data_IF_281306654019
#
_entry.id   IF_281306654019
#
_cell.length_a   1.000
_cell.length_b   1.000
_cell.length_c   1.000
_cell.angle_alpha   90.00
_cell.angle_beta   90.00
_cell.angle_gamma   90.00
#
_symmetry.space_group_name_H-M   'P 1'
#
loop_
_entity.id
_entity.type
_entity.pdbx_description
1 polymer ?
#
# COMPACT_ATOMS: atom_id res chain seq x y z
N UNK A 1 19.00 -1.76 22.39
CA UNK A 1 18.25 -1.76 23.22
C UNK A 1 16.57 -1.05 23.01
N UNK A 2 17.16 0.43 22.98
CA UNK A 2 15.95 1.18 22.52
C UNK A 2 15.49 0.75 21.15
N UNK A 3 15.92 0.45 20.41
CA UNK A 3 16.26 0.95 18.64
C UNK A 3 15.12 -0.23 18.24
N UNK A 4 15.30 -1.36 18.96
CA UNK A 4 14.97 -2.65 19.21
C UNK A 4 13.16 -2.74 19.66
N UNK A 5 13.00 -1.73 20.14
CA UNK A 5 11.68 -1.83 20.91
C UNK A 5 10.66 -0.81 20.20
N UNK A 6 11.39 0.07 19.35
CA UNK A 6 10.82 0.92 17.99
C UNK A 6 10.31 -0.06 17.26
N UNK A 7 11.56 -0.77 16.62
CA UNK A 7 11.02 -1.87 15.48
C UNK A 7 9.86 -2.62 15.79
N UNK A 8 9.73 -3.31 16.92
CA UNK A 8 9.01 -4.01 17.56
C UNK A 8 7.53 -3.36 17.77
N UNK A 9 7.42 -2.02 17.99
CA UNK A 9 6.53 -0.87 18.34
C UNK A 9 5.58 -0.87 16.76
N UNK A 10 6.41 -0.49 15.75
CA UNK A 10 6.02 0.34 14.25
C UNK A 10 5.33 -1.47 13.70
N UNK A 11 6.17 -2.66 14.01
CA UNK A 11 5.63 -3.80 13.20
C UNK A 11 4.23 -3.99 14.39
N UNK A 12 4.30 -4.20 15.35
CA UNK A 12 2.63 -4.15 15.80
C UNK A 12 1.52 -3.23 14.96
N UNK A 13 2.15 -1.99 15.66
CA UNK A 13 1.47 -0.87 14.51
C UNK A 13 0.94 -1.24 13.46
N UNK A 14 1.76 -1.36 12.58
CA UNK A 14 1.27 -1.71 11.21
C UNK A 14 0.49 -2.95 11.30
N UNK A 15 0.41 -4.26 12.00
CA UNK A 15 -0.29 -5.26 11.53
C UNK A 15 -1.60 -5.26 11.89
N UNK A 16 -1.86 -3.94 13.04
CA UNK A 16 -3.17 -3.74 13.75
C UNK A 16 -3.44 -2.68 12.47
N UNK A 17 -3.38 -1.30 11.97
CA UNK A 17 -3.42 -1.24 10.81
C UNK A 17 -4.11 -1.81 10.03
N UNK A 18 -3.46 -2.97 9.19
CA UNK A 18 -4.40 -4.02 8.43
C UNK A 18 -5.19 -4.69 9.23
N UNK A 19 -4.88 -5.09 10.35
CA UNK A 19 -6.08 -5.94 11.06
C UNK A 19 -7.18 -4.98 10.65
N UNK A 20 -7.46 -3.97 11.40
CA UNK A 20 -8.58 -2.66 11.32
C UNK A 20 -8.70 -2.38 10.00
N UNK A 21 -8.37 -2.00 8.91
CA UNK A 21 -8.72 -2.23 7.52
C UNK A 21 -9.51 -3.25 7.09
N UNK A 22 -8.90 -4.36 7.37
CA UNK A 22 -9.65 -5.58 6.76
C UNK A 22 -11.08 -5.76 7.31
N UNK A 23 -11.35 -5.41 8.80
CA UNK A 23 -12.39 -5.63 9.55
C UNK A 23 -13.60 -4.36 9.02
N UNK A 24 -12.93 -3.22 8.88
CA UNK A 24 -13.46 -2.20 7.92
C UNK A 24 -14.53 -2.67 6.80
N UNK A 25 -13.30 -3.55 6.11
CA UNK A 25 -13.53 -3.57 4.65
C UNK A 25 -14.80 -4.62 5.01
N UNK A 26 -14.49 -6.02 5.87
CA UNK A 26 -16.11 -7.00 6.06
C UNK A 26 -16.89 -6.64 6.27
N UNK A 27 -16.68 -5.10 7.38
CA UNK A 27 -17.73 -5.29 7.64
C UNK A 27 -18.78 -4.06 6.54
N UNK A 28 -18.16 -3.13 6.09
CA UNK A 28 -18.51 -2.47 4.70
C UNK A 28 -19.05 -3.51 3.52
N UNK A 29 -18.76 -4.43 3.56
CA UNK A 29 -18.78 -5.48 2.54
C UNK A 29 -20.00 -6.45 3.16
N UNK A 30 -20.38 -7.13 4.29
CA UNK A 30 -21.35 -7.24 5.03
C UNK A 30 -22.80 -6.32 5.34
N UNK A 31 -22.37 -5.00 4.97
CA UNK A 31 -23.63 -3.80 5.28
C UNK A 31 -24.19 -3.61 3.86
N UNK A 32 -23.47 -3.80 2.47
CA UNK A 32 -23.71 -4.24 1.64
C UNK A 32 -24.29 -5.04 1.08
N UNK A 33 -24.15 -6.62 1.38
CA UNK A 33 -25.12 -7.68 1.07
C UNK A 33 -26.20 -7.67 2.18
N UNK A 34 -26.23 -6.89 3.30
CA UNK A 34 -27.47 -6.69 3.59
C UNK A 34 -28.71 -5.54 3.36
N UNK A 35 -27.82 -4.75 2.29
CA UNK A 35 -28.67 -3.92 1.61
C UNK A 35 -29.50 -4.46 0.71
N UNK A 36 -28.68 -5.63 -0.16
CA UNK A 36 -28.73 -6.10 -1.82
C UNK A 36 -29.82 -7.34 -0.58
N UNK A 37 -29.54 -7.87 0.45
CA UNK A 37 -30.85 -8.77 1.01
C UNK A 37 -32.45 -7.82 1.58
N UNK A 38 -32.19 -6.56 1.96
CA UNK A 38 -33.30 -6.07 2.39
C UNK A 38 -34.13 -5.52 0.87
N UNK A 39 -33.27 -5.28 0.09
CA UNK A 39 -33.72 -5.13 -1.48
C UNK A 39 -34.37 -6.47 -1.93
N UNK A 40 -34.17 -7.72 -1.65
CA UNK A 40 -35.37 -8.54 -1.63
C UNK A 40 -36.81 -8.68 -0.70
N UNK A 41 -36.99 -8.50 -0.08
CA UNK A 41 -38.48 -7.91 0.62
C UNK A 41 -38.93 -7.02 -0.01
N UNK A 42 -38.36 -5.83 -0.81
CA UNK A 42 -39.13 -5.19 -1.83
C UNK A 42 -39.49 -6.22 -3.29
N UNK A 43 -38.62 -6.85 -3.27
CA UNK A 43 -39.32 -7.73 -4.55
C UNK A 43 -39.76 -8.81 -4.26
N UNK A 44 -40.04 -9.33 -2.61
CA UNK A 44 -41.13 -10.47 -2.25
C UNK A 44 -42.75 -9.89 -1.97
N UNK A 45 -42.41 -8.20 -2.14
CA UNK A 45 -43.54 -8.06 -1.83
C UNK A 45 -44.05 -7.40 -3.13
N UNK A 46 -43.95 -7.32 -4.37
CA UNK A 46 -43.87 -7.19 -5.93
C UNK A 46 -45.07 -8.75 -6.12
N UNK A 47 -43.87 -9.75 -5.61
CA UNK A 47 -44.37 -11.26 -5.87
C UNK A 47 -45.72 -11.34 -4.77
N UNK A 48 -45.68 -11.02 -3.64
CA UNK A 48 -46.98 -10.69 -3.26
C UNK A 48 -48.11 -10.21 -3.85
N UNK A 49 -48.11 -8.93 -4.20
CA UNK A 49 -48.86 -8.55 -5.25
C UNK A 49 -49.55 -9.10 -6.30
N UNK A 50 -48.17 -9.99 -7.12
CA UNK A 50 -48.43 -10.77 -8.48
C UNK A 50 -49.18 -11.84 -7.95
N UNK A 51 -48.69 -12.28 -6.74
CA UNK A 51 -49.46 -13.71 -6.51
C UNK A 51 -50.51 -13.62 -6.10
N UNK A 52 -51.46 -12.37 -5.71
CA UNK A 52 -53.08 -12.08 -5.14
C UNK A 52 -53.94 -11.64 -6.55
N UNK A 53 -53.09 -11.79 -7.70
CA UNK A 53 -53.83 -11.94 -8.88
C UNK A 53 -53.24 -12.87 -9.85
N UNK A 54 -52.77 -14.01 -9.33
CA UNK A 54 -52.04 -14.30 -9.97
C UNK A 54 -51.44 -14.88 -11.35
N UNK A 55 -50.53 -13.36 -11.02
CA UNK A 55 -49.88 -12.93 -12.12
C UNK A 55 -47.95 -13.92 -12.53
N UNK A 56 -47.93 -14.14 -13.57
CA UNK A 56 -46.32 -14.74 -13.34
C UNK A 56 -45.50 -13.81 -13.26
N UNK A 57 -44.49 -14.07 -12.39
CA UNK A 57 -43.56 -12.92 -12.21
C UNK A 57 -42.48 -12.83 -13.56
N UNK A 58 -42.58 -14.54 -14.05
CA UNK A 58 -41.35 -14.09 -15.19
C UNK A 58 -41.89 -13.84 -16.56
N UNK A 59 -43.48 -13.52 -16.38
CA UNK A 59 -44.59 -13.57 -17.91
C UNK A 59 -45.60 -12.43 -17.55
N UNK A 60 -45.26 -11.35 -17.27
CA UNK A 60 -46.16 -10.52 -17.18
C UNK A 60 -46.88 -9.74 -18.59
N UNK A 61 -47.84 -10.05 -18.80
CA UNK A 61 -48.54 -9.43 -19.93
C UNK A 61 -49.10 -8.10 -19.35
N UNK A 62 -50.12 -7.42 -20.64
CA UNK A 62 -50.41 -6.33 -20.56
C UNK A 62 -52.23 -6.51 -19.86
N UNK A 63 -52.36 -7.67 -20.36
CA UNK A 63 -53.66 -8.39 -19.26
C UNK A 63 -53.48 -8.73 -18.38
N UNK A 64 -52.55 -9.11 -17.65
CA UNK A 64 -52.32 -9.28 -16.44
C UNK A 64 -52.11 -8.09 -15.26
N UNK A 65 -51.38 -6.96 -16.21
CA UNK A 65 -51.48 -5.42 -15.12
C UNK A 65 -53.61 -4.85 -15.07
N UNK A 66 -53.83 -5.48 -15.85
CA UNK A 66 -55.68 -5.30 -15.86
C UNK A 66 -55.91 -5.70 -15.10
N UNK A 67 -55.53 -6.65 -14.01
CA UNK A 67 -56.20 -7.63 -13.28
C UNK A 67 -56.05 -6.50 -11.90
N UNK A 68 -54.75 -5.62 -11.77
CA UNK A 68 -54.79 -5.08 -10.68
C UNK A 68 -55.77 -4.10 -10.10
N UNK A 69 -56.15 -3.86 -9.01
CA UNK A 69 -56.73 -2.26 -8.96
C UNK A 69 -55.48 -1.58 -8.75
N UNK A 70 -55.96 0.04 -8.45
CA UNK A 70 -55.42 1.09 -8.82
C UNK A 70 -54.52 1.17 -7.37
N UNK A 71 -54.67 1.05 -6.65
CA UNK A 71 -54.05 1.15 -4.97
C UNK A 71 -52.89 0.10 -5.56
N UNK A 72 -52.83 -1.24 -5.72
CA UNK A 72 -51.71 -1.64 -5.46
C UNK A 72 -50.97 -1.56 -7.16
N UNK A 73 -51.54 -1.32 -8.11
CA UNK A 73 -50.52 -0.93 -9.08
C UNK A 73 -49.47 0.49 -8.70
N UNK A 74 -50.17 1.29 -7.68
CA UNK A 74 -49.66 2.55 -7.73
C UNK A 74 -48.84 1.87 -6.30
N UNK A 75 -49.06 1.18 -5.57
CA UNK A 75 -47.75 0.35 -4.85
C UNK A 75 -46.38 -0.22 -5.62
N UNK A 76 -46.93 -0.72 -6.58
CA UNK A 76 -45.24 -1.36 -7.52
C UNK A 76 -45.06 -0.66 -7.94
N UNK A 77 -45.74 0.57 -8.63
CA UNK A 77 -44.66 1.66 -8.69
C UNK A 77 -43.53 2.23 -7.48
N UNK A 78 -44.95 2.14 -6.47
CA UNK A 78 -43.45 2.91 -5.36
C UNK A 78 -42.55 2.17 -4.84
N UNK A 79 -42.67 0.89 -4.72
CA UNK A 79 -41.50 0.22 -4.75
C UNK A 79 -40.72 0.18 -5.87
N UNK A 80 -40.70 0.28 -6.86
CA UNK A 80 -39.78 0.34 -7.68
C UNK A 80 -39.49 1.92 -7.56
N UNK A 81 -39.76 2.77 -7.20
CA UNK A 81 -38.97 4.13 -6.77
C UNK A 81 -39.16 4.93 -8.28
N UNK A 82 -40.26 4.50 -8.41
CA UNK A 82 -40.82 5.78 -9.72
C UNK A 82 -40.88 7.20 -9.35
N UNK A 83 -40.74 7.88 -10.37
CA UNK A 83 -40.56 9.68 -9.50
C UNK A 83 -42.00 10.08 -9.44
N UNK A 84 -42.68 9.77 -10.78
CA UNK A 84 -44.28 10.46 -11.22
C UNK A 84 -45.22 9.00 -10.73
N UNK A 85 -45.30 8.42 -9.74
CA UNK A 85 -46.47 7.36 -9.27
C UNK A 85 -48.12 8.33 -9.44
N UNK A 86 -48.10 9.19 -9.08
CA UNK A 86 -49.75 9.81 -9.21
C UNK A 86 -50.30 10.38 -10.82
N UNK A 87 -49.07 10.16 -11.74
CA UNK A 87 -49.68 10.22 -13.20
C UNK A 87 -49.22 9.24 -13.95
N UNK A 88 -48.37 8.28 -13.78
CA UNK A 88 -48.47 6.68 -13.73
C UNK A 88 -50.21 6.06 -13.54
N UNK A 89 -50.42 6.58 -12.02
CA UNK A 89 -51.70 6.49 -11.59
C UNK A 89 -52.60 6.52 -12.26
N UNK A 90 -53.11 7.32 -12.59
CA UNK A 90 -53.59 8.25 -12.71
C UNK A 90 -54.26 7.54 -14.82
N UNK A 91 -53.15 7.24 -14.73
CA UNK A 91 -52.95 7.14 -16.45
C UNK A 91 -53.11 5.33 -16.36
N UNK A 92 -52.78 4.87 -15.43
CA UNK A 92 -53.43 3.43 -15.71
C UNK A 92 -54.85 3.41 -15.22
N UNK A 93 -55.59 4.15 -14.33
CA UNK A 93 -56.76 3.99 -14.17
C UNK A 93 -57.68 4.87 -15.29
N UNK A 94 -57.09 5.57 -16.39
CA UNK A 94 -57.35 6.26 -17.51
C UNK A 94 -57.41 4.46 -18.77
N UNK A 95 -56.07 4.10 -18.91
CA UNK A 95 -56.40 2.55 -19.81
C UNK A 95 -57.16 1.29 -19.18
N UNK A 96 -57.76 1.24 -18.20
CA UNK A 96 -58.22 0.30 -17.22
C UNK A 96 -59.69 0.50 -18.42
N UNK A 97 -60.19 1.65 -17.75
CA UNK A 97 -61.93 1.99 -18.25
C UNK A 97 -61.44 2.45 -19.71
N UNK A 98 -60.64 2.49 -20.69
CA UNK A 98 -60.55 2.64 -21.76
C UNK A 98 -60.56 1.07 -22.53
N UNK A 99 -59.94 -0.35 -21.20
CA UNK A 99 -59.91 -1.45 -22.26
C UNK A 99 -61.13 -1.77 -21.60
N UNK A 100 -62.09 -1.83 -20.28
CA UNK A 100 -63.16 -2.10 -20.29
C UNK A 100 -64.40 -1.21 -21.04
N UNK A 101 -64.51 -0.46 -21.54
CA UNK A 101 -65.45 -0.06 -22.72
C UNK A 101 -65.11 -0.18 -23.69
N UNK A 102 -64.09 -0.55 -24.19
CA UNK A 102 -63.83 -1.72 -25.38
C UNK A 102 -64.09 -2.91 -25.31
N UNK A 103 -63.75 -3.55 -24.78
CA UNK A 103 -64.53 -4.97 -24.29
C UNK A 103 -66.45 -4.90 -24.31
N UNK A 104 -66.78 -3.81 -23.96
CA UNK A 104 -68.15 -3.50 -23.77
C UNK A 104 -69.01 -3.24 -24.89
N UNK A 105 -67.87 -2.77 -26.29
CA UNK A 105 -68.81 -2.45 -27.17
C UNK A 105 -68.19 -3.59 -28.65
N UNK A 106 -67.33 -4.25 -28.15
CA UNK A 106 -67.17 -5.47 -29.07
C UNK A 106 -67.50 -7.00 -28.64
N UNK A 107 -68.45 -6.75 -27.34
CA UNK A 107 -69.03 -8.15 -27.20
C UNK A 107 -70.09 -7.78 -27.95
N UNK A 108 -70.09 -9.33 -28.40
CA UNK A 108 -71.26 -9.68 -29.93
C UNK A 108 -71.07 -9.39 -30.81
N UNK A 109 -69.71 -8.63 -31.52
CA UNK A 109 -69.85 -7.99 -32.69
C UNK A 109 -68.64 -9.05 -33.67
N UNK A 110 -69.42 -9.42 -34.38
CA UNK A 110 -68.52 -10.41 -35.76
C UNK A 110 -67.17 -9.49 -36.11
N UNK A 111 -67.07 -8.08 -36.49
CA UNK A 111 -66.31 -7.52 -36.92
C UNK A 111 -65.58 -6.25 -35.61
N UNK A 112 -64.64 -6.79 -35.33
CA UNK A 112 -63.74 -5.32 -34.64
C UNK A 112 -63.22 -4.55 -35.18
N UNK A 113 -63.74 -3.29 -34.81
CA UNK A 113 -63.34 -1.95 -35.08
C UNK A 113 -62.03 -1.74 -35.26
N UNK A 114 -61.14 -0.71 -35.47
CA UNK A 114 -59.50 -0.53 -35.27
C UNK A 114 -59.97 0.61 -34.03
N UNK A 115 -59.85 0.69 -32.68
CA UNK A 115 -59.77 1.13 -32.42
C UNK A 115 -58.06 2.28 -31.79
N UNK A 116 -57.68 2.81 -32.15
CA UNK A 116 -56.25 3.72 -31.81
C UNK A 116 -56.14 3.94 -30.03
N UNK A 117 -56.98 4.40 -29.52
CA UNK A 117 -57.06 4.66 -28.03
C UNK A 117 -56.78 3.15 -27.24
N UNK A 118 -57.69 1.94 -27.61
CA UNK A 118 -57.84 0.85 -27.29
C UNK A 118 -55.78 0.31 -27.21
N UNK A 119 -55.63 0.71 -28.97
CA UNK A 119 -53.68 0.38 -29.16
C UNK A 119 -53.07 0.51 -28.31
N UNK A 120 -53.57 2.16 -28.14
CA UNK A 120 -52.51 3.07 -27.66
C UNK A 120 -52.18 2.76 -25.94
N UNK A 121 -53.23 2.00 -25.22
CA UNK A 121 -53.58 1.77 -23.99
C UNK A 121 -52.82 0.34 -23.50
N UNK A 122 -53.43 -0.67 -24.45
CA UNK A 122 -52.27 -1.94 -24.27
C UNK A 122 -50.44 -1.77 -24.59
N UNK A 123 -50.49 -1.28 -25.73
CA UNK A 123 -49.34 -0.75 -25.54
C UNK A 123 -48.26 -0.02 -24.70
N UNK A 124 -49.17 1.11 -23.86
CA UNK A 124 -48.70 1.31 -22.91
C UNK A 124 -48.84 0.30 -21.20
N UNK A 125 -49.76 0.05 -21.08
CA UNK A 125 -49.15 -0.98 -20.57
C UNK A 125 -48.44 -2.47 -20.89
N UNK A 126 -48.12 -2.76 -21.89
CA UNK A 126 -47.18 -3.36 -22.15
C UNK A 126 -45.92 -2.45 -22.18
N UNK A 127 -45.36 -1.76 -21.64
CA UNK A 127 -44.34 -0.26 -21.49
C UNK A 127 -44.10 -0.96 -20.86
N UNK A 128 -45.04 -0.77 -19.43
CA UNK A 128 -45.06 -0.52 -17.75
C UNK A 128 -44.55 -2.53 -17.45
N UNK A 129 -45.33 -3.36 -18.38
CA UNK A 129 -44.92 -4.63 -18.04
C UNK A 129 -43.30 -4.37 -17.84
N UNK A 130 -42.48 -4.40 -19.20
CA UNK A 130 -41.57 -4.18 -19.46
C UNK A 130 -40.63 -3.49 -18.88
N UNK A 131 -40.75 -2.73 -18.00
CA UNK A 131 -40.12 -1.99 -17.00
C UNK A 131 -39.84 -2.67 -15.97
N UNK A 132 -41.36 -3.41 -15.51
CA UNK A 132 -41.46 -3.87 -14.08
C UNK A 132 -40.31 -5.27 -14.57
N UNK A 133 -40.63 -6.45 -15.66
CA UNK A 133 -39.87 -7.14 -15.76
C UNK A 133 -38.68 -7.40 -15.52
N UNK A 134 -37.94 -5.93 -16.10
CA UNK A 134 -36.95 -5.47 -16.75
C UNK A 134 -36.34 -5.21 -14.84
N UNK A 135 -36.93 -4.48 -13.91
CA UNK A 135 -36.60 -4.34 -12.71
C UNK A 135 -36.19 -5.83 -11.43
N UNK A 136 -37.38 -6.39 -11.88
CA UNK A 136 -37.15 -7.98 -11.18
C UNK A 136 -35.88 -8.39 -11.45
N UNK A 137 -35.45 -8.76 -12.99
CA UNK A 137 -34.58 -9.44 -13.79
C UNK A 137 -33.17 -8.74 -13.17
N UNK A 138 -33.26 -7.79 -13.56
CA UNK A 138 -31.65 -6.85 -12.61
C UNK A 138 -31.63 -6.84 -11.36
N UNK A 139 -32.56 -7.18 -10.52
CA UNK A 139 -32.62 -7.53 -9.04
C UNK A 139 -31.78 -9.11 -8.50
N UNK A 140 -32.82 -9.72 -9.53
CA UNK A 140 -32.40 -11.32 -9.12
C UNK A 140 -30.74 -11.53 -9.71
N UNK A 141 -30.08 -11.32 -10.66
CA UNK A 141 -28.77 -10.99 -11.32
C UNK A 141 -27.92 -10.50 -10.59
N UNK A 142 -28.33 -9.24 -9.89
CA UNK A 142 -26.95 -8.37 -9.34
C UNK A 142 -27.47 -8.81 -7.72
N UNK A 143 -28.47 -9.47 -7.24
CA UNK A 143 -28.47 -10.20 -6.05
C UNK A 143 -27.39 -11.70 -5.61
N UNK A 144 -27.84 -12.67 -6.48
CA UNK A 144 -27.06 -13.86 -6.50
C UNK A 144 -25.57 -13.77 -6.68
N UNK A 145 -25.66 -12.81 -7.94
CA UNK A 145 -24.13 -13.18 -7.98
C UNK A 145 -22.98 -12.40 -7.41
N UNK A 146 -23.75 -10.67 -7.12
CA UNK A 146 -22.62 -10.10 -6.36
C UNK A 146 -22.44 -10.66 -5.04
N UNK A 147 -23.71 -10.97 -4.41
CA UNK A 147 -23.73 -11.76 -2.60
C UNK A 147 -22.38 -12.58 -3.08
N UNK A 148 -22.74 -13.60 -3.89
CA UNK A 148 -21.53 -14.78 -3.64
C UNK A 148 -19.90 -13.92 -4.54
N UNK A 149 -19.95 -12.89 -4.66
CA UNK A 149 -18.43 -12.68 -4.80
C UNK A 149 -18.14 -11.39 -3.70
N UNK A 150 -18.70 -11.15 -3.17
CA UNK A 150 -18.72 -10.65 -1.73
C UNK A 150 -18.71 -11.67 -0.57
N UNK A 151 -19.22 -12.29 -0.03
CA UNK A 151 -19.34 -12.96 0.73
C UNK A 151 -17.62 -14.05 0.55
N UNK A 152 -17.48 -14.56 -1.02
CA UNK A 152 -16.09 -14.68 -1.27
C UNK A 152 -14.71 -13.88 -0.67
N UNK A 153 -14.89 -12.44 -0.84
CA UNK A 153 -14.16 -11.73 -0.85
C UNK A 153 -13.59 -12.09 0.85
N UNK A 154 -15.17 -11.75 1.74
CA UNK A 154 -15.13 -12.00 2.98
C UNK A 154 -14.73 -13.13 3.65
N UNK A 155 -14.61 -14.22 2.76
CA UNK A 155 -13.84 -15.44 3.51
C UNK A 155 -12.44 -15.69 3.44
N UNK A 156 -11.88 -14.90 2.07
CA UNK A 156 -10.88 -14.94 1.73
C UNK A 156 -10.07 -13.78 2.90
N UNK A 157 -10.84 -12.83 3.09
CA UNK A 157 -10.12 -11.45 4.03
C UNK A 157 -9.88 -12.35 5.65
N UNK A 158 -11.32 -13.24 6.11
CA UNK A 158 -11.20 -13.67 7.26
C UNK A 158 -10.18 -14.65 7.21
N UNK A 159 -9.67 -15.46 6.40
CA UNK A 159 -8.78 -16.53 6.45
C UNK A 159 -7.70 -16.12 6.24
N UNK A 160 -7.09 -14.83 5.93
CA UNK A 160 -6.14 -14.14 6.29
C UNK A 160 -5.89 -13.81 7.81
N UNK A 161 -7.04 -12.88 7.97
CA UNK A 161 -6.53 -12.32 9.20
C UNK A 161 -6.77 -13.61 10.13
N UNK A 162 -6.79 -14.40 10.27
CA UNK A 162 -6.91 -16.04 11.33
C UNK A 162 -5.24 -16.32 11.34
N UNK A 163 -4.50 -16.08 10.59
CA UNK A 163 -3.42 -15.89 10.97
C UNK A 163 -2.21 -14.94 11.70
N UNK A 164 -3.37 -14.02 12.33
CA UNK A 164 -2.85 -13.05 13.24
C UNK A 164 -3.45 -13.50 14.54
N UNK A 165 -2.78 -13.30 15.99
CA UNK A 165 -3.01 -13.44 17.01
C UNK A 165 -2.75 -12.75 17.93
N UNK A 166 -3.70 -11.78 18.38
CA UNK A 166 -3.19 -10.42 19.48
C UNK A 166 -2.27 -9.38 18.74
N UNK A 167 -2.75 -9.40 17.04
CA UNK A 167 -1.61 -8.30 16.73
C UNK A 167 -0.28 -8.63 16.15
N UNK A 168 0.03 -10.59 16.65
CA UNK A 168 1.15 -10.91 16.11
C UNK A 168 0.79 -12.09 15.24
N UNK A 169 1.77 -11.86 14.25
CA UNK A 169 2.06 -13.19 13.08
C UNK A 169 1.89 -14.65 13.73
N UNK A 170 1.03 -15.43 13.63
CA UNK A 170 1.04 -16.84 14.28
C UNK A 170 2.00 -18.05 13.11
N UNK A 171 1.52 -17.88 12.01
CA UNK A 171 1.81 -18.60 10.77
C UNK A 171 2.53 -17.91 9.73
N UNK A 172 3.97 -18.49 9.37
CA UNK A 172 4.41 -17.32 8.39
C UNK A 172 4.00 -16.79 6.88
N UNK A 173 4.17 -15.73 6.21
CA UNK A 173 3.66 -15.66 5.39
C UNK A 173 4.65 -15.35 3.77
N UNK A 174 5.01 -15.98 2.88
CA UNK A 174 5.47 -16.87 1.84
C UNK A 174 5.29 -16.62 1.15
N UNK A 175 4.21 -16.40 0.70
CA UNK A 175 3.49 -15.88 -0.84
C UNK A 175 3.02 -14.56 -0.58
N UNK A 176 4.05 -13.52 -1.50
CA UNK A 176 3.99 -12.18 -1.67
C UNK A 176 2.39 -12.28 -2.27
N UNK A 177 2.73 -12.53 -3.67
CA UNK A 177 1.41 -12.18 -4.51
C UNK A 177 -0.01 -12.16 -3.53
N UNK A 178 -0.26 -13.25 -2.71
CA UNK A 178 -1.59 -13.38 -2.24
C UNK A 178 -1.52 -12.33 -1.00
N UNK A 179 -0.52 -12.14 -0.44
CA UNK A 179 -0.20 -10.77 0.69
C UNK A 179 -0.38 -9.58 -0.59
N UNK A 180 -0.13 -9.45 -1.75
CA UNK A 180 -0.69 -8.21 -2.70
C UNK A 180 -1.52 -7.65 -3.24
N UNK A 181 -2.87 -9.52 -3.00
CA UNK A 181 -3.98 -9.13 -3.41
C UNK A 181 -4.70 -8.86 -1.87
N UNK A 182 -4.31 -8.97 -1.09
CA UNK A 182 -4.69 -8.60 0.33
C UNK A 182 -4.78 -7.09 0.53
N UNK A 183 -4.03 -6.50 0.24
CA UNK A 183 -3.61 -5.33 0.67
C UNK A 183 -4.32 -4.50 -0.54
N UNK A 184 -4.23 -5.10 -1.62
CA UNK A 184 -5.19 -4.35 -2.81
C UNK A 184 -6.71 -4.82 -2.45
N UNK A 185 -7.21 -5.33 -1.63
CA UNK A 185 -8.45 -5.70 -0.83
C UNK A 185 -9.08 -4.57 -0.05
N UNK A 186 -7.60 -4.04 0.97
CA UNK A 186 -7.78 -3.55 2.32
C UNK A 186 -8.38 -1.79 2.07
N UNK A 187 -8.21 -1.13 0.90
CA UNK A 187 -8.12 -0.19 0.64
C UNK A 187 -7.58 1.01 0.74
N UNK A 188 -6.02 0.63 1.47
CA UNK A 188 -5.21 0.85 2.00
C UNK A 188 -4.03 2.11 0.87
N UNK A 189 -3.18 2.67 1.52
CA UNK A 189 -2.36 3.94 0.86
C UNK A 189 -1.29 2.94 0.89
N UNK A 190 -0.61 3.48 -0.69
CA UNK A 190 1.03 2.56 -0.91
C UNK A 190 2.02 2.89 -0.05
N UNK A 191 2.22 3.85 0.80
CA UNK A 191 3.08 4.11 1.91
C UNK A 191 2.75 3.25 3.36
N UNK A 192 1.29 2.74 3.41
CA UNK A 192 0.86 1.89 4.28
C UNK A 192 1.16 0.29 3.95
N UNK A 193 0.75 0.05 2.54
CA UNK A 193 1.07 -1.21 2.11
C UNK A 193 2.54 -1.10 2.02
N UNK A 194 3.82 -0.68 2.06
CA UNK A 194 5.02 -0.85 1.49
C UNK A 194 5.27 -1.35 3.21
N UNK A 195 5.00 -0.53 4.66
CA UNK A 195 4.96 -0.63 5.49
C UNK A 195 4.49 -1.71 6.38
N UNK A 196 3.61 -2.31 5.75
CA UNK A 196 3.11 -3.48 6.25
C UNK A 196 4.19 -5.00 5.57
N UNK A 197 4.00 -4.60 4.64
CA UNK A 197 5.06 -5.49 3.77
C UNK A 197 6.18 -5.72 4.18
N UNK A 198 6.56 -4.95 4.67
CA UNK A 198 7.86 -4.78 5.83
C UNK A 198 7.74 -5.62 7.11
N UNK A 199 6.59 -4.55 7.99
CA UNK A 199 6.34 -5.87 8.80
C UNK A 199 5.89 -7.04 8.94
N UNK A 200 4.95 -7.35 7.80
CA UNK A 200 4.37 -8.85 7.59
C UNK A 200 6.15 -10.23 7.36
N UNK A 201 7.36 -9.17 6.36
CA UNK A 201 8.66 -9.34 6.38
C UNK A 201 9.41 -10.21 7.62
N UNK A 202 9.42 -9.18 8.62
CA UNK A 202 10.36 -9.28 9.53
C UNK A 202 9.43 -10.25 10.08
N UNK A 203 8.18 -10.32 10.77
CA UNK A 203 7.40 -10.79 11.55
C UNK A 203 7.45 -12.61 11.21
N UNK A 204 7.25 -12.79 9.26
CA UNK A 204 7.59 -14.11 9.09
C UNK A 204 8.92 -14.53 9.30
N UNK A 205 9.94 -13.69 9.27
CA UNK A 205 11.03 -13.53 9.10
C UNK A 205 11.39 -14.06 10.96
N UNK A 206 10.72 -13.76 11.80
CA UNK A 206 11.10 -13.80 13.12
C UNK A 206 10.07 -14.95 13.92
N UNK A 207 9.21 -15.50 13.18
CA UNK A 207 8.66 -16.52 13.66
C UNK A 207 9.33 -17.75 12.66
N UNK A 208 10.09 -17.94 11.94
CA UNK A 208 11.51 -18.44 11.12
C UNK A 208 12.16 -18.82 11.84
N UNK A 209 12.67 -17.81 12.28
CA UNK A 209 14.35 -17.75 13.21
C UNK A 209 14.13 -18.62 14.36
N UNK A 210 12.41 -18.36 14.72
CA UNK A 210 12.40 -18.89 16.64
C UNK A 210 12.65 -20.55 16.42
N UNK A 211 13.37 -21.33 17.27
CA UNK A 211 14.01 -22.34 17.13
C UNK A 211 13.23 -24.15 16.97
N UNK A 212 12.08 -23.71 16.48
CA UNK A 212 11.17 -25.04 16.84
C UNK A 212 10.54 -24.76 15.46
N UNK A 213 11.13 -24.67 14.48
CA UNK A 213 9.83 -25.16 13.23
C UNK A 213 9.62 -26.63 12.86
N UNK A 214 8.90 -27.10 12.56
CA UNK A 214 8.22 -28.22 12.00
C UNK A 214 9.62 -28.61 10.69
N UNK A 215 10.33 -29.98 10.48
CA UNK A 215 11.25 -30.47 9.58
C UNK A 215 10.96 -30.35 8.30
N UNK A 216 9.21 -30.45 7.40
CA UNK A 216 9.21 -29.56 6.40
C UNK A 216 9.37 -28.15 6.23
N UNK A 217 9.10 -27.33 7.29
CA UNK A 217 8.73 -25.93 7.06
C UNK A 217 10.43 -25.61 7.33
N UNK A 218 11.59 -26.10 7.79
CA UNK A 218 13.20 -26.12 7.46
C UNK A 218 13.20 -26.31 6.50
N UNK A 219 12.93 -27.18 5.63
CA UNK A 219 13.37 -28.03 4.08
C UNK A 219 12.57 -26.85 3.14
N UNK A 220 11.74 -26.18 3.22
CA UNK A 220 11.46 -24.71 2.87
C UNK A 220 11.63 -23.57 2.60
N UNK A 221 12.75 -23.22 3.78
CA UNK A 221 13.39 -22.11 4.17
C UNK A 221 14.66 -22.77 3.67
N UNK A 222 15.40 -23.71 3.78
CA UNK A 222 16.25 -23.95 3.22
C UNK A 222 15.92 -23.53 1.24
N UNK A 223 14.93 -23.98 0.58
CA UNK A 223 15.12 -24.29 -0.72
C UNK A 223 14.95 -22.82 -1.45
N UNK A 224 14.26 -21.75 0.25
CA UNK A 224 14.24 -20.26 -0.21
C UNK A 224 15.69 -19.50 -0.86
N UNK A 225 16.81 -19.80 0.13
CA UNK A 225 18.04 -20.11 0.32
C UNK A 225 18.65 -19.82 -1.43
N UNK A 226 18.77 -21.43 -1.78
CA UNK A 226 18.88 -21.83 -3.12
C UNK A 226 18.04 -20.66 -3.96
N UNK A 227 16.86 -20.22 -4.02
CA UNK A 227 16.93 -19.52 -5.08
C UNK A 227 17.55 -18.31 -5.22
N UNK A 228 17.51 -17.62 -3.93
CA UNK A 228 18.23 -16.30 -3.64
C UNK A 228 19.95 -16.29 -4.16
N UNK A 229 20.42 -17.89 -3.79
CA UNK A 229 21.75 -17.93 -4.45
C UNK A 229 21.39 -17.97 -5.76
N UNK A 230 20.95 -18.47 -6.31
CA UNK A 230 20.23 -18.75 -8.10
C UNK A 230 20.43 -17.65 -8.46
N UNK A 231 19.75 -16.69 -7.81
CA UNK A 231 19.88 -15.41 -8.91
C UNK A 231 21.31 -14.43 -8.38
N UNK A 232 21.52 -14.25 -7.17
CA UNK A 232 22.46 -13.46 -7.15
C UNK A 232 23.71 -14.09 -7.49
N UNK A 233 23.95 -15.24 -7.52
CA UNK A 233 25.01 -16.22 -8.59
C UNK A 233 25.21 -15.57 -9.56
N UNK A 234 23.62 -16.08 -10.43
CA UNK A 234 23.82 -15.22 -11.96
C UNK A 234 24.28 -13.85 -11.92
N UNK A 235 23.19 -13.09 -11.40
CA UNK A 235 23.59 -11.22 -11.37
C UNK A 235 25.32 -10.83 -10.96
N UNK A 236 25.83 -11.90 -10.13
CA UNK A 236 27.17 -11.59 -9.46
C UNK A 236 28.61 -12.43 -10.28
N UNK A 237 28.12 -12.98 -11.35
CA UNK A 237 28.79 -14.17 -11.91
C UNK A 237 30.45 -13.48 -12.40
N UNK A 238 30.71 -12.55 -12.30
CA UNK A 238 32.27 -12.03 -13.32
C UNK A 238 32.62 -11.81 -12.17
N UNK A 239 32.15 -11.10 -11.00
CA UNK A 239 32.85 -11.02 -9.78
C UNK A 239 32.93 -12.16 -8.78
N UNK A 240 32.17 -13.23 -8.63
CA UNK A 240 32.07 -14.58 -8.07
C UNK A 240 33.57 -15.24 -8.79
N UNK A 241 33.80 -15.11 -10.09
CA UNK A 241 34.58 -16.07 -11.05
C UNK A 241 35.99 -15.21 -10.49
N UNK A 242 36.13 -14.16 -10.60
CA UNK A 242 37.52 -13.22 -9.91
C UNK A 242 38.22 -13.49 -8.67
N UNK A 243 36.72 -13.53 -7.91
CA UNK A 243 37.07 -13.90 -6.27
C UNK A 243 37.96 -15.36 -6.23
N UNK A 244 36.98 -16.18 -6.97
CA UNK A 244 37.11 -17.66 -6.72
C UNK A 244 38.76 -18.04 -7.30
N UNK A 245 39.17 -17.39 -8.74
CA UNK A 245 40.47 -17.31 -9.06
C UNK A 245 41.33 -16.90 -8.46
N UNK A 246 41.18 -15.95 -7.62
CA UNK A 246 42.16 -15.06 -6.46
C UNK A 246 42.55 -15.85 -5.55
N UNK A 247 40.97 -16.55 -4.93
CA UNK A 247 41.30 -17.24 -3.74
C UNK A 247 42.27 -18.70 -3.70
N UNK A 248 42.31 -19.11 -4.65
CA UNK A 248 42.80 -20.35 -5.19
C UNK A 248 44.27 -20.03 -5.65
N UNK A 249 44.59 -18.75 -6.55
CA UNK A 249 45.69 -18.34 -6.55
C UNK A 249 47.22 -17.78 -5.07
N UNK A 250 45.99 -16.96 -3.99
CA UNK A 250 46.62 -17.15 -2.86
C UNK A 250 46.12 -17.85 -1.82
N UNK A 251 45.90 -19.15 -2.38
CA UNK A 251 45.37 -20.16 -1.10
C UNK A 251 44.75 -19.50 0.02
N UNK A 252 43.37 -18.15 -0.58
CA UNK A 252 43.25 -17.83 0.72
C UNK A 252 41.84 -18.62 1.09
N UNK A 253 41.46 -18.47 1.99
CA UNK A 253 40.00 -19.04 2.14
C UNK A 253 38.89 -18.32 2.94
N UNK A 254 37.71 -18.06 2.13
CA UNK A 254 36.49 -17.06 2.64
C UNK A 254 36.19 -18.24 3.90
N UNK A 255 35.65 -17.31 5.00
CA UNK A 255 34.89 -17.39 6.49
C UNK A 255 33.87 -16.80 6.24
N UNK A 256 32.94 -16.97 7.12
CA UNK A 256 31.62 -15.80 7.78
C UNK A 256 32.32 -15.14 8.32
N UNK A 257 33.08 -15.56 9.45
CA UNK A 257 33.61 -14.36 10.61
C UNK A 257 34.73 -13.19 10.00
N UNK A 258 34.68 -13.25 9.06
CA UNK A 258 35.85 -12.20 8.24
C UNK A 258 35.34 -11.98 6.62
N UNK A 259 33.61 -12.14 6.75
CA UNK A 259 33.20 -11.53 5.56
C UNK A 259 33.67 -9.86 4.74
N UNK A 260 33.53 -8.95 6.24
CA UNK A 260 34.24 -7.71 6.45
C UNK A 260 35.80 -7.49 5.38
N UNK A 261 36.18 -8.19 6.23
CA UNK A 261 37.88 -7.87 6.15
C UNK A 261 37.89 -8.38 4.81
N UNK A 262 37.65 -9.91 4.34
CA UNK A 262 37.80 -10.05 2.72
C UNK A 262 36.70 -8.85 1.99
N UNK A 263 35.69 -8.42 1.96
CA UNK A 263 34.95 -7.47 1.47
C UNK A 263 36.20 -6.25 0.65
N UNK A 264 37.02 -5.64 2.20
CA UNK A 264 38.11 -4.58 1.60
C UNK A 264 39.05 -5.10 0.79
N UNK A 265 39.77 -6.16 1.25
CA UNK A 265 40.57 -7.09 0.42
C UNK A 265 40.35 -6.98 -0.95
N UNK A 266 39.30 -7.73 -1.48
CA UNK A 266 38.82 -8.13 -2.71
C UNK A 266 38.20 -6.22 -3.08
N UNK A 267 38.09 -5.36 -2.19
CA UNK A 267 37.67 -4.20 -3.26
C UNK A 267 38.96 -3.27 -3.32
N UNK A 268 40.09 -3.43 -2.56
CA UNK A 268 41.16 -2.87 -3.17
C UNK A 268 41.69 -3.73 -3.93
N UNK A 269 41.85 -4.52 -4.40
CA UNK A 269 42.31 -5.66 -5.56
C UNK A 269 41.93 -5.42 -7.09
N UNK A 270 40.12 -5.59 -6.72
CA UNK A 270 39.24 -5.83 -7.63
C UNK A 270 38.31 -4.10 -8.17
N UNK A 271 39.55 -3.23 -8.51
CA UNK A 271 38.88 -2.02 -8.17
C UNK A 271 37.95 -2.11 -9.81
N UNK A 272 37.82 -2.57 -10.37
CA UNK A 272 36.96 -2.90 -11.55
C UNK A 272 35.18 -2.99 -11.25
N UNK A 273 35.42 -3.22 -9.73
CA UNK A 273 33.99 -4.04 -9.02
C UNK A 273 33.47 -3.04 -7.84
N UNK A 274 32.11 -2.42 -7.90
CA UNK A 274 31.66 -1.93 -7.02
C UNK A 274 32.12 -2.83 -5.62
N UNK A 275 32.47 -2.54 -4.61
CA UNK A 275 32.43 -3.12 -3.16
C UNK A 275 31.03 -3.91 -2.97
N UNK A 276 29.57 -3.00 -3.47
CA UNK A 276 28.30 -4.09 -3.13
C UNK A 276 28.35 -5.29 -3.94
N UNK A 277 28.88 -5.21 -5.39
CA UNK A 277 29.14 -6.76 -6.38
C UNK A 277 30.08 -7.57 -5.53
N UNK A 278 31.33 -6.85 -4.98
CA UNK A 278 32.33 -7.80 -4.37
C UNK A 278 31.80 -8.54 -3.19
N UNK A 279 30.93 -7.75 -2.56
CA UNK A 279 29.87 -8.41 -0.95
C UNK A 279 28.97 -9.39 -1.41
N UNK A 280 28.31 -9.14 -2.54
CA UNK A 280 27.32 -10.32 -2.63
C UNK A 280 27.79 -11.35 -3.43
N UNK A 281 28.94 -10.74 -4.04
CA UNK A 281 29.93 -12.41 -4.58
C UNK A 281 30.29 -13.27 -3.60
N UNK A 282 30.81 -12.34 -2.75
CA UNK A 282 31.41 -13.06 -1.57
C UNK A 282 30.52 -14.09 -0.87
N UNK A 283 29.48 -13.26 -0.12
CA UNK A 283 28.05 -14.09 0.07
C UNK A 283 27.51 -14.99 -0.78
N UNK A 284 27.51 -14.70 -1.91
CA UNK A 284 27.28 -15.97 -2.89
C UNK A 284 27.87 -17.40 -2.56
N UNK A 285 29.44 -16.97 -2.09
CA UNK A 285 30.22 -18.52 -2.28
C UNK A 285 30.38 -18.64 -1.49
N UNK A 286 29.90 -18.06 -0.27
CA UNK A 286 29.79 -18.71 1.03
C UNK A 286 28.60 -19.26 1.54
N UNK A 287 27.14 -18.52 0.96
CA UNK A 287 25.83 -19.40 1.18
C UNK A 287 25.85 -20.57 0.47
N UNK A 288 26.46 -20.56 -1.09
CA UNK A 288 26.40 -21.67 -1.88
C UNK A 288 27.45 -23.06 -0.90
N UNK A 289 28.33 -22.60 -0.10
CA UNK A 289 28.79 -23.41 0.89
C UNK A 289 28.45 -24.25 2.09
N UNK A 290 27.39 -23.50 2.78
CA UNK A 290 26.18 -23.92 2.99
C UNK A 290 25.36 -24.58 3.24
N UNK A 291 24.52 -24.19 2.04
CA UNK A 291 23.96 -25.21 0.45
C UNK A 291 23.87 -26.48 1.27
N UNK A 292 25.69 -26.06 0.65
CA UNK A 292 26.00 -27.81 0.31
C UNK A 292 26.46 -28.48 1.37
N UNK A 293 26.52 -27.88 2.06
CA UNK A 293 26.43 -28.99 3.74
C UNK A 293 25.45 -29.45 4.13
N UNK A 294 24.38 -28.45 3.90
CA UNK A 294 22.84 -28.99 4.09
C UNK A 294 22.61 -30.33 3.14
N UNK A 295 22.60 -30.40 2.24
CA UNK A 295 22.61 -31.97 1.12
C UNK A 295 23.67 -32.78 1.91
N UNK A 296 24.77 -33.03 2.35
CA UNK A 296 25.32 -33.47 3.30
C UNK A 296 24.91 -33.92 4.73
N UNK A 297 23.80 -33.27 4.87
CA UNK A 297 22.75 -33.67 6.13
C UNK A 297 23.63 -33.31 7.55
N UNK A 298 24.49 -32.13 7.21
CA UNK A 298 25.59 -31.39 8.44
C UNK A 298 24.42 -30.71 9.46
N UNK A 299 24.45 -29.97 10.56
CA UNK A 299 23.38 -29.45 11.73
C UNK A 299 22.68 -28.32 10.82
N UNK A 300 21.37 -28.53 10.29
CA UNK A 300 20.63 -28.36 10.40
C UNK A 300 20.26 -26.76 10.51
N UNK A 301 20.20 -26.68 11.90
CA UNK A 301 20.13 -25.31 12.20
C UNK A 301 21.61 -24.86 12.72
N UNK A 302 22.75 -25.00 12.71
CA UNK A 302 23.87 -24.04 12.17
C UNK A 302 23.98 -23.39 10.83
N UNK A 303 23.73 -24.54 10.08
CA UNK A 303 23.67 -24.01 8.76
C UNK A 303 22.15 -23.25 7.81
N UNK A 304 21.04 -22.84 9.03
CA UNK A 304 20.38 -21.92 9.01
C UNK A 304 20.68 -20.68 9.60
N UNK A 305 21.80 -20.41 10.53
CA UNK A 305 21.46 -19.43 11.12
C UNK A 305 22.69 -18.88 10.84
N UNK A 306 23.61 -19.62 10.16
CA UNK A 306 24.78 -19.54 8.93
C UNK A 306 24.11 -18.70 8.03
N UNK A 307 23.34 -19.12 6.83
CA UNK A 307 22.62 -18.65 5.75
C UNK A 307 22.20 -16.97 6.06
N UNK A 308 21.44 -16.76 7.22
CA UNK A 308 21.01 -15.94 8.09
C UNK A 308 21.77 -14.79 8.29
N UNK A 309 23.22 -14.93 9.02
CA UNK A 309 23.82 -14.07 8.56
C UNK A 309 24.10 -13.57 7.30
N UNK A 310 24.53 -14.69 6.82
CA UNK A 310 24.68 -14.58 5.34
C UNK A 310 24.33 -13.59 4.38
N UNK A 311 23.08 -13.68 4.40
CA UNK A 311 21.92 -12.84 4.02
C UNK A 311 21.51 -11.35 4.50
N UNK A 312 22.03 -11.10 5.82
CA UNK A 312 22.41 -9.90 7.02
C UNK A 312 23.75 -9.22 6.55
N UNK A 313 24.77 -9.86 6.15
CA UNK A 313 25.66 -8.98 5.60
C UNK A 313 25.69 -8.65 3.95
N UNK A 314 24.53 -9.12 3.20
CA UNK A 314 23.98 -8.48 2.17
C UNK A 314 23.35 -7.49 1.96
N UNK A 315 22.60 -7.76 3.02
CA UNK A 315 21.48 -6.35 3.43
C UNK A 315 21.85 -5.20 4.14
N UNK A 316 23.08 -5.27 4.80
CA UNK A 316 23.57 -4.47 5.67
C UNK A 316 24.16 -3.03 5.02
N UNK A 317 23.87 -3.21 3.58
CA UNK A 317 24.17 -1.77 2.53
C UNK A 317 22.58 -1.40 1.76
N UNK A 318 21.58 -2.27 2.12
CA UNK A 318 20.65 -2.47 1.11
C UNK A 318 19.34 -1.61 1.57
N UNK A 319 20.03 -1.00 3.02
CA UNK A 319 19.27 0.24 3.48
C UNK A 319 19.49 1.43 2.61
N UNK A 320 20.56 2.05 1.72
CA UNK A 320 21.25 3.04 1.37
C UNK A 320 20.76 2.78 -0.36
N UNK A 321 19.69 2.06 -0.78
CA UNK A 321 18.99 2.31 -1.83
C UNK A 321 17.54 2.65 -1.72
N UNK A 322 17.30 3.70 -2.14
CA UNK A 322 15.98 4.53 -2.56
C UNK A 322 16.91 5.01 -3.80
N UNK A 323 16.39 4.14 -4.69
CA UNK A 323 16.43 4.50 -6.37
C UNK A 323 15.16 4.64 -6.54
N UNK A 324 15.05 6.43 -6.14
CA UNK A 324 14.17 7.46 -6.75
C UNK A 324 14.47 7.49 -8.54
N UNK A 325 13.87 6.86 -9.34
CA UNK A 325 14.35 7.50 -11.18
C UNK A 325 15.35 7.86 -11.09
N UNK A 326 15.96 7.76 -12.46
CA UNK A 326 16.87 8.93 -13.23
C UNK A 326 16.11 10.29 -12.88
N UNK A 327 16.73 11.27 -12.46
CA UNK A 327 16.46 12.45 -12.55
C UNK A 327 18.18 12.90 -13.24
N UNK A 328 17.68 13.80 -14.47
CA UNK A 328 18.73 14.38 -15.57
C UNK A 328 19.53 15.45 -14.72
N UNK A 329 20.85 15.53 -15.20
CA UNK A 329 22.33 16.16 -14.71
C UNK A 329 21.74 17.25 -13.89
N UNK A 330 20.07 18.20 -14.46
CA UNK A 330 19.84 19.09 -13.86
C UNK A 330 19.39 18.95 -12.57
N UNK A 331 18.95 18.16 -12.31
CA UNK A 331 18.55 17.99 -11.05
C UNK A 331 18.94 18.82 -9.79
N UNK A 332 20.15 18.34 -9.65
CA UNK A 332 21.19 18.00 -8.59
C UNK A 332 21.38 19.41 -8.44
N UNK A 333 21.75 19.99 -9.42
CA UNK A 333 21.73 21.74 -9.60
C UNK A 333 20.94 22.41 -9.43
N UNK A 334 19.47 22.08 -9.60
CA UNK A 334 18.55 22.79 -9.39
C UNK A 334 18.41 22.60 -7.85
N UNK A 335 18.60 21.42 -7.00
CA UNK A 335 18.02 21.24 -5.84
C UNK A 335 19.29 21.21 -4.97
N UNK A 336 20.51 21.68 -5.75
CA UNK A 336 21.75 22.22 -4.47
C UNK A 336 21.53 24.07 -4.45
N UNK A 337 20.69 24.32 -5.77
CA UNK A 337 20.89 26.06 -5.54
C UNK A 337 19.56 26.06 -4.87
N UNK A 338 18.50 25.43 -5.15
CA UNK A 338 17.57 25.52 -3.67
C UNK A 338 18.00 25.55 -2.52
N UNK A 339 18.57 24.63 -2.17
CA UNK A 339 19.19 24.66 -0.54
C UNK A 339 20.75 25.97 -0.38
N UNK A 340 20.99 26.27 -1.34
CA UNK A 340 21.59 27.42 -1.34
C UNK A 340 20.83 28.69 -1.28
N UNK A 341 20.14 29.15 -1.57
CA UNK A 341 18.74 30.22 -1.91
C UNK A 341 18.69 30.33 0.31
N UNK A 342 17.91 28.97 0.53
CA UNK A 342 17.14 28.78 1.58
C UNK A 342 18.34 29.22 2.90
N UNK A 343 19.89 28.96 2.53
CA UNK A 343 20.73 28.79 3.44
C UNK A 343 20.83 30.57 3.29
N UNK A 344 21.01 30.88 2.52
CA UNK A 344 21.56 32.74 2.31
C UNK A 344 19.91 33.27 3.13
N UNK A 345 18.94 32.71 2.69
CA UNK A 345 18.08 33.29 3.66
C UNK A 345 17.79 33.04 5.56
N UNK A 346 18.59 31.99 5.64
CA UNK A 346 18.67 31.99 7.04
C UNK A 346 20.27 32.44 7.30
N UNK A 347 20.64 32.59 6.79
CA UNK A 347 22.50 33.74 7.26
C UNK A 347 21.55 34.92 7.35
N UNK A 348 20.55 35.31 6.56
CA UNK A 348 20.10 36.99 6.17
C UNK A 348 19.92 37.23 7.62
N UNK A 349 18.88 36.26 8.10
CA UNK A 349 18.05 36.77 9.19
C UNK A 349 19.06 36.43 10.53
N UNK A 350 19.71 34.87 10.31
CA UNK A 350 20.42 35.46 11.49
C UNK A 350 21.96 36.33 12.08
N UNK A 351 21.83 37.19 10.96
CA UNK A 351 23.12 38.07 10.65
C UNK A 351 23.41 38.41 11.84
N UNK A 352 22.62 39.18 12.73
CA UNK A 352 23.43 39.49 14.12
C UNK A 352 24.13 38.39 15.44
N UNK A 353 23.48 37.36 14.60
CA UNK A 353 23.44 36.23 15.43
C UNK A 353 25.43 35.70 15.73
N UNK A 354 24.80 35.52 14.23
CA UNK A 354 26.29 34.93 13.63
C UNK A 354 27.62 36.26 13.94
N UNK A 355 27.21 37.43 14.07
CA UNK A 355 28.39 38.66 14.26
C UNK A 355 28.87 38.80 15.58
N UNK A 356 27.85 38.62 16.24
CA UNK A 356 28.11 38.56 17.62
C UNK A 356 28.62 36.66 18.49
N UNK A 357 28.90 35.61 17.71
CA UNK A 357 29.74 35.02 18.58
C UNK A 357 30.83 34.49 17.53
N UNK A 358 31.94 35.08 17.82
CA UNK A 358 33.39 35.08 17.32
C UNK A 358 33.88 33.53 18.48
N UNK A 359 34.19 32.59 18.62
CA UNK A 359 35.09 31.93 19.28
C UNK A 359 34.58 29.88 18.81
N UNK A 360 35.41 29.47 17.67
CA UNK A 360 36.58 28.42 18.12
C UNK A 360 36.16 27.19 19.23
N UNK A 361 35.15 26.79 19.53
CA UNK A 361 34.84 25.83 20.55
C UNK A 361 33.97 25.02 20.49
N UNK A 362 33.58 23.81 19.64
CA UNK A 362 32.41 22.96 19.33
C UNK A 362 32.77 21.59 20.45
N UNK A 363 33.11 21.69 20.98
CA UNK A 363 33.28 20.82 22.04
C UNK A 363 32.45 21.21 23.41
N UNK A 364 32.86 22.08 24.07
CA UNK A 364 32.57 23.00 25.23
C UNK A 364 30.69 23.20 24.80
N UNK A 365 29.99 23.34 23.37
CA UNK A 365 28.74 23.42 23.21
C UNK A 365 27.99 22.49 23.02
N UNK A 366 28.71 21.00 22.45
CA UNK A 366 28.24 19.79 22.69
C UNK A 366 28.07 19.39 24.06
N UNK A 367 28.34 19.86 24.97
CA UNK A 367 28.51 19.55 26.67
C UNK A 367 27.36 19.92 26.97
N UNK A 368 27.39 21.59 26.51
CA UNK A 368 26.02 22.23 27.30
C UNK A 368 24.38 21.75 26.49
N UNK A 369 24.56 21.00 25.32
CA UNK A 369 23.64 21.08 24.75
C UNK A 369 22.45 19.70 25.32
N UNK A 370 23.37 18.82 26.07
CA UNK A 370 22.93 17.90 26.80
C UNK A 370 21.55 17.72 27.95
N UNK A 371 21.65 19.34 28.35
CA UNK A 371 21.42 19.61 29.41
C UNK A 371 19.66 20.21 29.08
N UNK A 372 18.29 20.08 29.59
CA UNK A 372 17.47 20.79 29.14
C UNK A 372 17.06 21.74 29.66
N UNK A 373 17.63 23.07 28.62
CA UNK A 373 17.38 24.40 29.24
C UNK A 373 16.90 24.99 27.86
N UNK A 374 15.73 26.50 28.12
CA UNK A 374 15.66 26.91 26.90
C UNK A 374 16.31 28.09 26.58
N UNK A 375 17.64 28.49 27.33
CA UNK A 375 18.88 28.87 27.09
C UNK A 375 19.50 28.02 26.27
N UNK A 376 19.45 27.26 25.95
CA UNK A 376 20.59 26.03 25.04
C UNK A 376 19.59 25.88 23.97
N UNK A 377 18.84 26.15 23.80
CA UNK A 377 17.97 26.07 22.11
C UNK A 377 18.38 27.29 21.54
N UNK A 378 19.01 28.48 22.07
CA UNK A 378 19.64 29.63 21.27
C UNK A 378 21.08 29.42 21.28
N UNK A 379 21.78 28.42 22.13
CA UNK A 379 23.29 28.00 21.85
C UNK A 379 22.99 27.15 20.57
N UNK A 380 22.22 25.67 20.96
CA UNK A 380 22.11 25.16 19.59
C UNK A 380 21.68 25.69 18.34
N UNK A 381 20.88 26.50 18.04
CA UNK A 381 20.36 27.19 16.85
C UNK A 381 22.12 27.81 16.52
N UNK A 382 23.03 28.75 17.39
CA UNK A 382 23.92 28.91 16.92
C UNK A 382 24.87 27.91 16.20
N UNK A 383 25.30 26.83 16.62
CA UNK A 383 26.05 25.49 16.48
C UNK A 383 25.18 25.30 14.68
N UNK A 384 23.70 25.03 15.03
CA UNK A 384 23.07 24.45 13.62
C UNK A 384 23.39 25.65 12.33
N UNK A 385 23.04 26.80 12.86
CA UNK A 385 23.13 28.16 11.60
C UNK A 385 24.70 28.00 11.05
N UNK A 386 25.75 28.08 12.30
CA UNK A 386 27.33 27.91 11.69
C UNK A 386 27.54 26.10 10.64
N UNK A 387 27.15 25.43 11.27
CA UNK A 387 27.09 23.94 10.66
C UNK A 387 26.73 24.08 9.10
N UNK A 388 25.60 24.58 9.18
CA UNK A 388 25.07 25.16 8.11
C UNK A 388 26.06 26.17 7.14
N UNK A 389 26.07 27.46 8.11
CA UNK A 389 27.29 28.14 6.67
C UNK A 389 28.53 27.07 6.29
N UNK A 390 29.42 26.58 7.37
CA UNK A 390 30.45 25.90 6.95
C UNK A 390 30.10 24.32 5.63
N UNK A 391 28.88 24.11 5.90
CA UNK A 391 28.40 23.21 4.83
C UNK A 391 28.05 23.91 3.10
N UNK A 392 27.57 25.13 3.45
CA UNK A 392 27.32 25.47 2.50
C UNK A 392 28.34 26.23 1.51
N UNK A 393 29.75 26.29 2.35
CA UNK A 393 30.72 26.26 1.12
C UNK A 393 31.47 25.28 0.61
N UNK A 394 31.00 24.33 1.01
CA UNK A 394 31.23 22.66 1.04
C UNK A 394 30.86 22.48 -0.47
N UNK A 395 29.48 22.59 -0.04
CA UNK A 395 28.29 22.07 -1.30
C UNK A 395 28.60 22.92 -2.07
N UNK A 396 29.16 24.51 -2.24
CA UNK A 396 29.15 25.51 -3.72
C UNK A 396 30.40 24.84 -4.49
N UNK A 397 31.57 24.41 -3.90
CA UNK A 397 32.11 23.63 -4.45
C UNK A 397 32.11 22.61 -5.08
N UNK A 398 31.39 21.52 -4.22
CA UNK A 398 31.08 20.32 -5.01
C UNK A 398 30.29 20.77 -5.88
N UNK A 399 29.30 21.51 -5.97
CA UNK A 399 28.11 21.99 -7.20
C UNK A 399 28.85 22.15 -8.48
N UNK A 400 30.27 22.84 -8.51
CA UNK A 400 31.49 23.67 -9.41
C UNK A 400 31.76 22.21 -9.73
N UNK A 401 32.82 21.36 -9.15
CA UNK A 401 33.16 20.26 -8.97
C UNK A 401 31.77 19.18 -10.05
N UNK A 402 30.70 18.95 -9.95
CA UNK A 402 29.81 18.24 -10.14
C UNK A 402 29.62 18.98 -11.82
N UNK A 403 29.43 19.97 -11.68
CA UNK A 403 29.38 20.93 -13.27
C UNK A 403 30.48 20.23 -14.22
N UNK A 404 31.88 19.90 -13.81
CA UNK A 404 32.82 19.52 -14.60
C UNK A 404 32.85 18.22 -14.53
N UNK A 405 32.16 17.00 -13.84
CA UNK A 405 32.49 15.93 -13.55
C UNK A 405 31.62 15.10 -12.90
N UNK A 406 30.32 15.56 -13.83
CA UNK A 406 28.87 14.88 -12.66
C UNK A 406 28.99 13.40 -12.11
N UNK A 407 29.65 12.84 -12.59
CA UNK A 407 29.75 11.11 -12.21
C UNK A 407 30.76 11.12 -10.68
N UNK A 408 31.54 11.58 -11.19
CA UNK A 408 32.51 11.09 -9.64
C UNK A 408 31.91 12.20 -8.22
N UNK A 409 31.31 13.56 -8.42
CA UNK A 409 30.87 14.33 -7.57
C UNK A 409 29.19 14.11 -7.14
N UNK A 410 28.79 13.32 -7.67
CA UNK A 410 27.08 12.82 -8.16
C UNK A 410 26.70 12.61 -6.43
N UNK A 411 27.32 11.43 -5.91
CA UNK A 411 27.29 11.10 -4.43
C UNK A 411 27.61 11.90 -3.16
N UNK A 412 28.56 12.69 -3.48
CA UNK A 412 29.02 13.74 -2.42
C UNK A 412 28.21 14.84 -2.69
N UNK A 413 27.78 15.70 -4.06
CA UNK A 413 26.93 16.65 -3.39
C UNK A 413 25.42 16.55 -3.24
N UNK A 414 24.79 15.16 -3.68
CA UNK A 414 23.68 14.32 -2.90
C UNK A 414 23.81 14.34 -1.27
N UNK A 415 24.64 14.09 -0.75
CA UNK A 415 24.68 13.79 0.45
C UNK A 415 25.34 15.16 1.12
N UNK A 416 25.94 16.31 0.51
CA UNK A 416 26.00 17.56 1.24
C UNK A 416 24.62 18.34 1.24
N UNK A 417 23.94 18.09 0.12
CA UNK A 417 22.65 18.91 -0.04
C UNK A 417 21.61 17.94 1.27
N UNK A 418 21.57 16.55 0.99
CA UNK A 418 21.01 15.81 2.63
C UNK A 418 21.24 16.49 3.43
N UNK A 419 22.77 16.50 4.50
CA UNK A 419 23.06 17.12 5.34
C UNK A 419 22.50 18.58 5.77
N UNK A 420 22.56 19.81 4.55
CA UNK A 420 22.25 20.73 4.95
C UNK A 420 20.70 20.79 5.20
N UNK A 421 20.32 20.22 4.26
CA UNK A 421 18.38 20.18 4.47
C UNK A 421 18.17 19.79 6.39
N UNK A 422 18.86 18.74 6.57
CA UNK A 422 18.54 18.25 7.32
C UNK A 422 19.30 19.23 8.93
N UNK A 423 19.71 20.01 8.97
CA UNK A 423 20.53 21.42 9.57
C UNK A 423 19.31 22.53 9.14
N UNK A 424 19.15 22.82 7.99
CA UNK A 424 17.68 23.67 8.11
C UNK A 424 16.57 23.26 8.28
N UNK A 425 15.81 21.86 8.51
CA UNK A 425 14.68 21.71 8.63
C UNK A 425 15.14 21.30 10.76
N UNK A 426 15.94 21.35 11.21
CA UNK A 426 16.94 21.57 12.76
C UNK A 426 16.70 22.91 13.10
N UNK A 427 16.83 24.02 12.08
CA UNK A 427 16.76 25.50 12.48
C UNK A 427 15.86 25.79 12.52
N UNK A 428 14.92 25.29 11.64
CA UNK A 428 13.52 25.67 12.21
C UNK A 428 12.52 25.08 12.74
N UNK A 429 13.09 24.12 13.37
CA UNK A 429 12.42 23.74 14.20
C UNK A 429 12.93 24.56 16.15
N UNK A 430 14.37 24.41 15.87
CA UNK A 430 14.70 25.10 17.07
C UNK A 430 14.56 26.96 17.49
N UNK A 431 13.93 27.63 16.21
CA UNK A 431 13.61 29.08 15.96
C UNK A 431 11.83 28.89 16.22
N UNK A 432 11.34 28.37 16.10
CA UNK A 432 9.87 28.15 15.96
C UNK A 432 10.11 27.49 17.82
N UNK A 433 10.89 27.03 18.71
CA UNK A 433 10.85 26.67 20.23
C UNK A 433 11.49 27.71 20.72
N UNK A 434 12.79 28.74 20.13
CA UNK A 434 13.24 29.79 21.28
C UNK A 434 12.00 31.05 20.77
N UNK A 435 11.54 30.84 19.72
CA UNK A 435 10.34 32.11 19.65
C UNK A 435 8.89 32.02 19.76
N UNK A 436 8.43 31.48 20.67
CA UNK A 436 6.82 30.41 20.99
C UNK A 436 5.84 31.62 20.92
N UNK A 437 6.08 32.92 20.72
CA UNK A 437 5.05 34.09 21.04
C UNK A 437 4.40 34.64 19.77
N UNK A 438 4.65 34.20 18.21
CA UNK A 438 4.21 34.62 17.12
C UNK A 438 2.75 34.37 16.52
N UNK A 439 2.70 32.90 17.15
CA UNK A 439 1.18 32.04 16.27
C UNK A 439 0.26 32.26 17.12
N UNK A 440 -0.21 33.03 18.61
CA UNK A 440 -1.80 33.31 18.93
C UNK A 440 -2.02 34.31 18.78
N UNK A 441 -2.32 35.13 17.81
CA UNK A 441 -3.07 36.25 17.94
C UNK A 441 -3.51 36.91 16.64
N UNK A 442 -4.08 35.75 16.24
CA UNK A 442 -5.36 36.43 14.56
C UNK A 442 -6.93 35.89 15.45
N UNK A 443 -7.29 36.63 15.86
CA UNK A 443 -8.39 37.30 16.37
C UNK A 443 -9.33 38.18 15.78
#
# INVERSE_FOLDING_TARGET
>A
MLELFKIEGDIIKAISNLLDSINNRINIISLQIDEIKNRRNYILELENIFFNYQISKYDIKSEDLLKLNVNDFSHIMEIMGEENIALLTKKFDECKKINELYKSLIDGVDQIPEASQYDDAINWLQNICDVIMKHMQKYEADASQNIDIMENTINSLKRFSSRFKAGELIEPIFDIEKLNDILNKSGLELAEKVAIKKAIGIATYNLVTKKDLPVDDKSKVIEKYRLIYEKKSNTYTEAISKILQMCASENKELKIENILNDVDYFTAKLTEHEASAIRNAIVSILLKKELDSYDNKENIDSILNNCEKLLMYSRENQEKKEESKENPIDDLLTQGNTVLSNVQEIITIEKALLENNTLDNAQEYYDLALKDNMENNEKTLILVVKSIVQSTELLENCLKDYQEEPNLYRAKCKELILNITEFIDTYNILKKRSNPKKENKTK
#
